data_IF_827822795200
#
_entry.id   IF_827822795200
#
_cell.length_a   1.000
_cell.length_b   1.000
_cell.length_c   1.000
_cell.angle_alpha   90.00
_cell.angle_beta   90.00
_cell.angle_gamma   90.00
#
_symmetry.space_group_name_H-M   'P 1'
#
loop_
_entity.id
_entity.type
_entity.pdbx_description
1 polymer ?
#
# COMPACT_ATOMS: atom_id res chain seq x y z
N UNK A 1 1.50 -13.53 -21.24
CA UNK A 1 1.37 -13.80 -19.71
C UNK A 1 0.05 -12.53 -18.80
N UNK A 2 -0.20 -12.43 -18.39
CA UNK A 2 -0.91 -11.65 -16.73
C UNK A 2 0.22 -11.33 -15.91
N UNK A 3 0.53 -9.95 -15.90
CA UNK A 3 1.52 -8.99 -15.45
C UNK A 3 1.02 -8.17 -14.25
N UNK A 4 1.50 -8.14 -12.94
CA UNK A 4 0.75 -6.72 -11.87
C UNK A 4 2.15 -7.04 -11.09
N UNK A 5 2.69 -5.55 -11.14
CA UNK A 5 3.20 -4.52 -10.57
C UNK A 5 3.01 -4.76 -8.88
N UNK A 6 3.97 -4.81 -7.93
CA UNK A 6 3.77 -4.62 -6.29
C UNK A 6 5.06 -3.64 -6.45
N UNK A 7 4.36 -2.24 -5.17
CA UNK A 7 5.19 -1.02 -5.06
C UNK A 7 5.46 -1.16 -3.21
N UNK A 8 6.10 -1.66 -2.86
CA UNK A 8 6.10 -2.08 -1.03
C UNK A 8 7.87 -2.09 -1.04
N UNK A 9 7.79 -2.29 0.73
CA UNK A 9 8.74 -2.38 0.98
C UNK A 9 9.41 -4.15 1.00
N UNK A 10 10.57 -4.20 1.14
CA UNK A 10 10.93 -5.78 1.00
C UNK A 10 11.18 -5.70 2.82
N UNK A 11 10.46 -7.30 2.53
CA UNK A 11 10.20 -8.29 4.15
C UNK A 11 11.52 -9.42 3.84
N UNK A 12 12.62 -9.36 5.29
CA UNK A 12 13.37 -10.06 4.90
C UNK A 12 13.05 -11.80 5.48
N UNK A 13 11.83 -11.74 6.61
CA UNK A 13 10.97 -12.99 6.37
C UNK A 13 10.45 -13.20 6.06
N UNK A 14 10.26 -12.65 4.53
CA UNK A 14 9.48 -13.63 3.56
C UNK A 14 7.52 -13.65 4.06
N UNK A 15 7.19 -13.10 4.70
CA UNK A 15 5.82 -13.16 5.64
C UNK A 15 4.78 -12.07 4.85
N UNK A 16 5.61 -11.00 4.09
CA UNK A 16 4.95 -9.86 4.30
C UNK A 16 5.74 -9.11 2.83
N UNK A 17 5.19 -7.64 2.60
CA UNK A 17 5.81 -6.45 1.94
C UNK A 17 5.93 -7.90 0.09
N UNK A 18 6.92 -7.27 -0.76
CA UNK A 18 6.68 -7.71 -2.16
C UNK A 18 7.13 -9.13 -2.08
N UNK A 19 7.68 -9.76 -0.88
CA UNK A 19 8.04 -11.48 -0.84
C UNK A 19 6.53 -12.15 -0.85
N UNK A 20 5.65 -11.26 0.05
CA UNK A 20 4.26 -11.95 0.25
C UNK A 20 3.77 -11.82 -0.84
N UNK A 21 3.49 -10.10 -1.88
CA UNK A 21 2.79 -10.07 -2.87
C UNK A 21 3.08 -10.96 -4.20
N UNK A 22 5.17 -11.17 -4.34
CA UNK A 22 5.06 -12.27 -5.30
C UNK A 22 4.78 -13.66 -5.29
N UNK A 23 4.77 -14.23 -4.13
CA UNK A 23 4.14 -15.70 -3.77
C UNK A 23 2.59 -15.53 -4.22
N UNK A 24 1.75 -14.23 -3.60
CA UNK A 24 0.79 -14.61 -4.02
C UNK A 24 0.02 -14.36 -5.78
N UNK A 25 1.07 -13.73 -6.41
CA UNK A 25 1.02 -13.22 -7.94
C UNK A 25 1.29 -14.59 -8.70
N UNK A 26 2.40 -15.06 -7.94
CA UNK A 26 2.90 -16.90 -8.57
C UNK A 26 1.29 -17.74 -8.47
N UNK A 27 0.85 -18.10 -7.49
CA UNK A 27 0.02 -19.02 -7.02
C UNK A 27 -1.09 -18.65 -7.75
N UNK A 28 -1.70 -17.60 -8.27
CA UNK A 28 -2.28 -17.18 -9.62
C UNK A 28 -2.09 -17.31 -10.84
N UNK A 29 -0.73 -17.92 -11.36
CA UNK A 29 -0.65 -17.61 -12.37
C UNK A 29 -0.33 -15.97 -13.07
N UNK A 30 0.31 -14.99 -12.01
CA UNK A 30 0.76 -13.98 -12.49
C UNK A 30 2.02 -14.10 -12.47
N UNK A 31 2.55 -13.28 -13.76
CA UNK A 31 3.81 -12.75 -13.60
C UNK A 31 4.17 -11.56 -12.53
N UNK A 32 4.85 -11.61 -11.53
CA UNK A 32 4.80 -10.20 -10.53
C UNK A 32 6.57 -9.16 -10.92
N UNK A 33 6.09 -8.41 -11.52
CA UNK A 33 7.31 -7.19 -11.26
C UNK A 33 7.22 -6.40 -10.05
N UNK A 34 8.21 -5.94 -9.39
CA UNK A 34 8.66 -5.10 -8.84
C UNK A 34 9.47 -3.94 -8.21
N UNK A 35 8.60 -2.92 -7.62
CA UNK A 35 9.10 -1.66 -6.50
C UNK A 35 9.42 -1.77 -5.46
N UNK A 36 10.91 -1.64 -5.03
CA UNK A 36 10.97 -1.74 -3.14
C UNK A 36 11.19 0.12 -2.76
N UNK A 37 10.60 -0.01 -1.89
CA UNK A 37 10.47 1.43 -1.06
C UNK A 37 11.57 1.86 -0.39
N UNK A 38 11.72 0.33 0.70
CA UNK A 38 12.07 0.47 1.70
C UNK A 38 12.78 -1.11 2.37
N UNK A 39 13.32 -1.19 2.75
CA UNK A 39 14.26 -2.61 3.27
C UNK A 39 13.95 -2.83 4.68
N UNK A 40 13.52 -3.60 5.00
CA UNK A 40 13.12 -4.15 6.82
C UNK A 40 14.07 -5.19 6.93
N UNK A 41 14.51 -5.00 8.40
CA UNK A 41 15.03 -6.25 9.05
C UNK A 41 13.84 -6.59 9.78
N UNK A 42 12.86 -7.61 9.61
CA UNK A 42 12.13 -8.32 9.88
C UNK A 42 12.25 -9.70 10.35
N UNK A 43 11.84 -10.20 11.17
CA UNK A 43 10.98 -11.78 11.66
C UNK A 43 9.63 -12.00 11.61
N UNK A 44 9.48 -13.38 12.42
CA UNK A 44 8.12 -13.52 13.43
C UNK A 44 7.89 -12.80 14.48
N UNK A 45 8.63 -12.07 15.16
CA UNK A 45 8.78 -10.94 16.42
C UNK A 45 8.58 -10.10 15.93
N UNK A 46 8.71 -9.21 14.92
CA UNK A 46 8.65 -8.16 14.43
C UNK A 46 9.32 -7.20 13.33
N UNK A 47 9.33 -6.20 13.27
CA UNK A 47 9.98 -5.24 12.40
C UNK A 47 10.93 -4.51 13.22
N UNK A 48 12.60 -5.11 13.17
CA UNK A 48 13.83 -4.17 14.13
C UNK A 48 14.38 -3.10 13.81
N UNK A 49 14.53 -3.65 12.15
CA UNK A 49 15.05 -2.18 11.33
C UNK A 49 14.53 -1.50 10.21
N UNK A 50 13.83 -0.44 10.09
CA UNK A 50 13.47 0.18 8.20
C UNK A 50 14.35 1.30 7.55
N UNK A 51 14.81 0.80 6.50
CA UNK A 51 15.69 1.58 6.15
C UNK A 51 14.48 2.19 4.12
N UNK A 52 14.22 3.43 3.98
CA UNK A 52 13.88 3.53 3.00
C UNK A 52 14.46 4.14 2.15
N UNK A 53 14.56 3.93 0.96
CA UNK A 53 15.28 4.00 -0.48
C UNK A 53 15.14 5.38 -0.65
N UNK A 54 16.24 5.92 -1.22
CA UNK A 54 16.26 7.55 -1.90
C UNK A 54 15.10 7.31 -2.83
N UNK A 55 14.20 8.57 -2.96
CA UNK A 55 13.13 8.83 -3.71
C UNK A 55 13.67 8.32 -5.72
N UNK A 56 14.80 9.13 -5.69
CA UNK A 56 14.95 8.65 -6.81
C UNK A 56 15.09 7.18 -7.67
N UNK A 57 15.92 6.32 -6.17
CA UNK A 57 16.27 4.59 -6.75
C UNK A 57 14.65 4.34 -6.68
N UNK A 58 13.71 5.19 -6.14
CA UNK A 58 12.17 4.11 -6.21
C UNK A 58 11.49 4.27 -7.51
N UNK A 59 11.89 5.79 -7.99
CA UNK A 59 11.27 6.47 -9.33
C UNK A 59 12.38 5.93 -10.22
N UNK A 60 13.23 5.92 -10.38
CA UNK A 60 14.17 4.50 -11.68
C UNK A 60 13.77 3.57 -11.78
N UNK A 61 13.35 2.42 -10.80
CA UNK A 61 12.96 1.08 -10.74
C UNK A 61 11.51 1.40 -11.01
N UNK A 62 10.39 2.44 -11.15
CA UNK A 62 9.24 2.72 -11.33
C UNK A 62 9.64 2.57 -13.31
N UNK A 63 10.34 3.73 -13.57
CA UNK A 63 10.76 4.06 -15.06
C UNK A 63 11.19 2.66 -15.64
N UNK A 64 12.02 1.63 -15.56
CA UNK A 64 12.68 0.77 -15.85
C UNK A 64 11.33 -0.13 -16.06
N UNK A 65 10.54 -0.33 -15.24
CA UNK A 65 9.35 -1.23 -15.58
C UNK A 65 7.93 -0.67 -16.44
N UNK A 66 7.68 0.68 -16.84
CA UNK A 66 6.59 0.99 -17.44
C UNK A 66 7.22 2.02 -18.51
N UNK A 67 8.72 1.51 -18.83
CA UNK A 67 9.01 2.06 -20.09
C UNK A 67 9.10 0.51 -20.95
N UNK A 68 9.15 -0.14 -20.34
CA UNK A 68 9.19 -2.05 -20.93
C UNK A 68 8.08 -2.21 -21.18
N UNK A 69 7.28 -2.45 -20.05
CA UNK A 69 5.66 -3.29 -20.29
C UNK A 69 4.99 -2.22 -19.60
N UNK A 70 3.77 -2.43 -19.83
CA UNK A 70 2.06 -2.44 -19.30
C UNK A 70 1.96 -3.14 -18.13
N UNK A 71 2.20 -2.90 -16.92
CA UNK A 71 1.34 -3.95 -15.86
C UNK A 71 0.01 -4.01 -16.06
N UNK A 72 -1.02 -5.21 -15.93
CA UNK A 72 -2.65 -4.59 -15.97
C UNK A 72 -2.76 -4.03 -14.80
N UNK A 73 -2.14 -4.33 -13.37
CA UNK A 73 -2.52 -4.06 -12.16
C UNK A 73 -1.50 -3.75 -11.82
N UNK A 74 -1.32 -2.75 -10.61
CA UNK A 74 -0.53 -2.10 -9.65
C UNK A 74 -1.35 -2.16 -8.50
N UNK A 75 -0.18 -2.87 -7.49
CA UNK A 75 -0.61 -2.76 -5.93
C UNK A 75 0.48 -1.70 -5.09
N UNK A 76 -0.29 -1.20 -4.12
CA UNK A 76 0.78 -0.36 -3.30
C UNK A 76 1.08 -0.94 -1.92
N UNK A 77 1.85 -1.33 -1.70
CA UNK A 77 2.03 -1.94 0.14
C UNK A 77 2.37 -0.66 1.11
N UNK A 78 3.83 -0.54 1.58
CA UNK A 78 4.33 0.20 2.61
C UNK A 78 5.19 1.04 1.62
N UNK A 79 5.04 2.32 1.85
CA UNK A 79 5.90 3.54 1.17
C UNK A 79 7.07 4.30 2.01
N UNK A 80 6.71 3.87 3.20
CA UNK A 80 7.88 4.83 4.03
C UNK A 80 7.40 6.59 4.72
N UNK A 81 7.46 6.95 3.68
CA UNK A 81 7.59 9.29 4.13
C UNK A 81 6.27 9.26 2.33
N UNK A 82 6.60 10.47 2.88
CA UNK A 82 5.77 11.49 1.99
C UNK A 82 6.58 11.74 0.75
N UNK A 83 7.57 11.60 0.60
CA UNK A 83 8.17 12.14 -0.58
C UNK A 83 8.33 10.80 -1.47
N UNK A 84 7.95 9.34 -1.34
CA UNK A 84 7.77 8.12 -1.96
C UNK A 84 6.34 7.95 -2.03
N UNK A 85 5.88 8.44 -1.68
CA UNK A 85 4.15 8.49 -1.80
C UNK A 85 3.74 9.60 -3.02
N UNK A 86 4.50 10.88 -2.63
CA UNK A 86 3.76 11.93 -3.78
C UNK A 86 4.83 11.32 -5.14
N UNK A 87 6.01 11.09 -4.64
CA UNK A 87 6.83 11.09 -6.47
C UNK A 87 5.99 9.30 -7.12
N UNK A 88 5.86 8.43 -6.10
CA UNK A 88 4.64 7.11 -6.75
C UNK A 88 3.35 7.49 -7.06
N UNK A 89 2.60 8.30 -6.61
CA UNK A 89 1.36 9.36 -7.19
C UNK A 89 1.82 9.48 -8.23
N UNK A 90 2.60 10.45 -8.66
CA UNK A 90 3.03 10.90 -9.93
C UNK A 90 3.27 10.17 -10.92
N UNK A 91 3.86 9.57 -10.53
CA UNK A 91 4.34 8.53 -11.89
C UNK A 91 3.23 7.82 -12.20
N UNK A 92 2.48 7.05 -11.18
CA UNK A 92 1.21 6.35 -11.36
C UNK A 92 0.38 6.93 -12.38
N UNK A 93 -0.09 8.43 -12.40
CA UNK A 93 -0.97 8.88 -12.97
C UNK A 93 -0.05 9.45 -14.20
N UNK A 94 1.45 9.51 -14.47
CA UNK A 94 1.72 10.01 -15.42
C UNK A 94 1.63 8.50 -16.55
N UNK A 95 1.79 7.69 -16.18
CA UNK A 95 1.95 6.47 -16.75
C UNK A 95 0.49 5.55 -17.12
N UNK A 96 -0.54 7.08 -16.05
CA UNK A 96 -2.33 6.48 -16.19
C UNK A 96 -2.67 4.96 -16.13
N UNK A 97 -1.81 4.38 -14.72
CA UNK A 97 -2.52 3.33 -14.15
C UNK A 97 -4.00 2.74 -13.73
N UNK A 98 -4.85 2.11 -14.38
CA UNK A 98 -6.49 2.70 -13.57
C UNK A 98 -6.67 1.70 -13.12
N UNK A 99 -6.10 -0.11 -12.67
CA UNK A 99 -6.04 -0.81 -11.98
C UNK A 99 -5.04 -0.68 -11.10
N UNK A 100 -5.71 0.24 -9.72
CA UNK A 100 -4.46 0.73 -8.74
C UNK A 100 -5.25 0.03 -7.42
N UNK A 101 -4.45 -0.87 -6.65
CA UNK A 101 -4.92 -1.34 -5.40
C UNK A 101 -4.24 -0.91 -4.39
N UNK A 102 -5.12 0.06 -3.52
CA UNK A 102 -3.52 0.64 -2.21
C UNK A 102 -3.75 -0.05 -1.15
N UNK A 103 -3.08 -0.67 -0.77
CA UNK A 103 -2.99 -1.59 0.71
C UNK A 103 -1.96 -0.06 1.83
N UNK A 104 -3.00 0.23 2.50
CA UNK A 104 -2.01 1.61 3.11
C UNK A 104 -1.81 1.14 4.50
N UNK A 105 -0.71 0.81 4.47
CA UNK A 105 0.04 0.24 5.65
C UNK A 105 0.64 1.39 6.04
N UNK A 106 0.37 1.80 7.23
CA UNK A 106 0.34 2.25 8.31
C UNK A 106 1.33 2.06 9.27
N UNK A 107 0.87 0.84 9.62
CA UNK A 107 1.84 0.12 10.71
C UNK A 107 1.65 -1.17 10.38
N UNK A 108 3.33 -1.88 11.44
CA UNK A 108 3.45 -3.37 11.14
C UNK A 108 2.28 -4.18 12.01
N UNK A 109 2.14 -5.57 11.56
CA UNK A 109 1.30 -6.29 12.79
C UNK A 109 1.91 -6.18 14.03
N UNK A 110 2.87 -5.94 14.40
CA UNK A 110 3.97 -5.50 15.85
C UNK A 110 3.66 -4.24 16.11
N UNK A 111 2.88 -3.51 15.61
CA UNK A 111 2.56 -2.06 15.32
C UNK A 111 3.54 -0.80 15.60
N UNK A 112 4.71 -0.99 15.03
CA UNK A 112 5.98 -0.25 14.42
C UNK A 112 5.30 0.90 13.42
N UNK A 113 5.28 2.15 13.69
CA UNK A 113 5.00 2.67 12.52
C UNK A 113 5.84 2.55 11.23
N UNK A 114 4.83 2.47 10.22
CA UNK A 114 5.67 2.15 8.81
C UNK A 114 5.51 3.35 7.60
N UNK A 115 4.91 4.63 8.01
CA UNK A 115 4.56 5.38 7.44
C UNK A 115 4.23 6.43 8.12
N UNK A 116 5.25 7.74 7.68
CA UNK A 116 5.20 9.03 8.46
C UNK A 116 3.51 9.68 8.19
N UNK A 117 3.32 10.65 9.43
CA UNK A 117 1.61 11.22 9.00
C UNK A 117 2.13 12.15 7.83
N UNK A 118 2.80 13.26 7.54
CA UNK A 118 2.55 13.74 6.24
C UNK A 118 2.43 12.51 5.04
N UNK A 119 3.08 11.32 5.02
CA UNK A 119 2.76 10.64 4.10
C UNK A 119 1.70 9.68 4.00
N UNK A 120 0.65 10.09 5.19
CA UNK A 120 -0.48 9.53 5.38
C UNK A 120 -1.30 10.75 4.27
N UNK A 121 -0.98 11.75 4.90
CA UNK A 121 -1.85 13.37 3.96
C UNK A 121 -1.65 13.07 2.79
N UNK A 122 -0.46 12.68 2.05
CA UNK A 122 0.28 13.07 1.26
C UNK A 122 -0.36 11.77 0.35
N UNK A 123 -0.90 10.38 1.00
CA UNK A 123 -1.68 9.57 0.64
C UNK A 123 -3.07 9.61 0.32
N UNK A 124 -3.22 10.41 1.39
CA UNK A 124 -5.08 10.79 0.94
C UNK A 124 -5.62 11.61 0.11
N UNK A 125 -3.85 12.90 -0.40
CA UNK A 125 -4.48 14.00 -1.12
C UNK A 125 -3.52 13.19 -2.68
N UNK A 126 -2.84 12.51 -2.61
CA UNK A 126 -2.38 12.04 -4.11
C UNK A 126 -2.49 10.96 -4.81
N UNK A 127 -2.40 10.21 -3.59
CA UNK A 127 -2.67 8.24 -4.35
C UNK A 127 -4.06 7.98 -4.00
N UNK A 128 -5.01 8.17 -3.17
CA UNK A 128 -5.82 7.58 -2.83
C UNK A 128 -7.27 7.89 -4.04
N UNK A 129 -7.14 9.22 -4.58
CA UNK A 129 -7.47 9.96 -5.67
C UNK A 129 -7.49 9.10 -7.15
N UNK A 130 -6.70 7.69 -7.02
CA UNK A 130 -6.04 7.47 -8.29
C UNK A 130 -6.32 5.74 -8.06
N UNK A 131 -6.81 5.78 -7.09
CA UNK A 131 -7.14 4.25 -6.73
C UNK A 131 -8.15 3.59 -7.23
N UNK A 132 -8.43 2.38 -7.41
CA UNK A 132 -9.30 1.63 -7.97
C UNK A 132 -9.95 0.90 -6.76
N UNK A 133 -9.00 0.53 -5.66
CA UNK A 133 -9.22 0.00 -4.33
C UNK A 133 -8.48 0.15 -3.37
N UNK A 134 -9.03 0.30 -1.63
CA UNK A 134 -8.16 0.81 -0.98
C UNK A 134 -8.48 -0.59 0.08
N UNK A 135 -7.70 -1.15 0.92
CA UNK A 135 -7.62 -2.19 1.75
C UNK A 135 -7.21 -1.84 3.02
N UNK A 136 -8.09 -1.02 4.12
CA UNK A 136 -7.79 -0.73 5.00
C UNK A 136 -7.93 -1.55 6.20
N UNK A 137 -6.98 -1.98 7.35
CA UNK A 137 -7.77 -2.59 7.96
C UNK A 137 -8.54 -1.68 9.31
N UNK A 138 -8.80 -2.05 10.23
CA UNK A 138 -10.17 -0.97 10.89
C UNK A 138 -8.94 -0.21 11.61
N UNK A 139 -7.86 0.15 12.01
CA UNK A 139 -6.60 1.11 12.72
C UNK A 139 -6.51 1.97 11.67
N UNK A 140 -6.29 1.69 10.29
CA UNK A 140 -5.70 1.62 8.76
C UNK A 140 -7.49 2.92 8.52
N UNK A 141 -8.10 2.15 8.27
CA UNK A 141 -9.63 3.08 8.40
C UNK A 141 -10.27 4.37 9.40
N UNK A 142 -9.75 4.19 10.59
CA UNK A 142 -9.76 5.00 11.81
C UNK A 142 -9.21 5.99 11.29
N UNK A 143 -7.91 6.02 10.92
CA UNK A 143 -6.65 7.12 10.71
C UNK A 143 -7.21 7.78 9.33
N UNK A 144 -7.35 7.01 7.83
CA UNK A 144 -7.69 7.33 7.19
C UNK A 144 -9.24 7.94 7.07
N UNK A 145 -10.08 7.51 7.55
CA UNK A 145 -11.51 8.67 8.18
C UNK A 145 -11.34 9.17 8.66
N UNK A 146 -10.78 9.19 9.78
CA UNK A 146 -10.86 10.23 11.52
C UNK A 146 -12.32 9.88 12.37
N UNK A 147 -12.65 8.87 11.81
CA UNK A 147 -13.70 8.00 12.55
C UNK A 147 -13.52 6.86 13.46
N UNK A 148 -13.65 7.18 14.45
CA UNK A 148 -13.44 5.70 15.52
C UNK A 148 -14.45 4.82 15.55
N UNK A 149 -14.16 3.25 15.02
CA UNK A 149 -14.80 2.32 14.62
C UNK A 149 -15.03 1.42 16.10
N UNK A 150 -15.86 1.36 16.52
CA UNK A 150 -16.54 0.52 17.85
C UNK A 150 -17.68 -0.29 17.42
N UNK A 151 -18.16 -0.02 16.56
CA UNK A 151 -19.66 -0.67 16.32
C UNK A 151 -20.05 -0.94 14.57
N UNK A 152 -20.47 -1.99 14.43
CA UNK A 152 -20.55 -2.10 12.62
C UNK A 152 -21.22 -1.22 11.59
N UNK A 153 -21.71 -0.56 12.36
CA UNK A 153 -22.17 1.10 11.71
C UNK A 153 -21.23 1.83 11.33
N UNK A 154 -20.34 1.74 12.51
CA UNK A 154 -19.12 3.13 12.51
C UNK A 154 -18.25 2.51 11.11
N UNK A 155 -18.24 1.09 10.80
CA UNK A 155 -17.82 0.56 9.55
C UNK A 155 -18.35 1.20 8.02
N UNK A 156 -19.37 1.46 8.15
CA UNK A 156 -20.00 2.11 7.15
C UNK A 156 -19.86 3.65 6.49
N UNK A 157 -19.64 4.10 8.06
CA UNK A 157 -19.25 5.18 8.12
C UNK A 157 -17.85 5.99 7.77
N UNK A 158 -17.16 5.20 8.25
CA UNK A 158 -15.53 5.24 7.91
C UNK A 158 -15.34 5.10 6.12
N UNK A 159 -15.87 4.05 5.81
CA UNK A 159 -15.95 3.66 4.35
C UNK A 159 -16.44 4.47 3.26
N UNK A 160 -17.37 5.01 4.02
CA UNK A 160 -18.19 6.65 2.91
C UNK A 160 -17.23 7.90 3.27
N UNK A 161 -16.49 7.98 4.30
CA UNK A 161 -15.75 9.09 4.56
C UNK A 161 -14.43 8.86 3.67
N UNK A 162 -14.01 7.71 3.67
CA UNK A 162 -12.58 7.15 2.50
C UNK A 162 -13.10 7.45 1.59
N UNK A 163 -14.37 7.14 0.55
CA UNK A 163 -14.70 7.32 -0.74
C UNK A 163 -14.67 8.73 -0.82
N UNK A 164 -14.66 9.83 0.01
CA UNK A 164 -14.55 11.25 -0.41
C UNK A 164 -13.38 11.59 -1.17
N UNK A 165 -12.14 10.65 -1.03
CA UNK A 165 -10.68 10.63 -0.95
C UNK A 165 -10.96 10.67 -2.54
N UNK A 166 -12.00 10.27 -3.41
CA UNK A 166 -12.07 10.03 -4.66
C UNK A 166 -11.69 8.29 -4.96
N UNK A 167 -11.54 7.82 -4.39
CA UNK A 167 -11.37 6.14 -4.37
C UNK A 167 -12.60 5.51 -4.73
N UNK A 168 -12.41 4.67 -5.96
CA UNK A 168 -13.70 3.99 -6.42
C UNK A 168 -14.31 3.01 -5.28
N UNK A 169 -13.23 2.11 -4.71
CA UNK A 169 -14.06 0.64 -3.64
C UNK A 169 -12.99 1.02 -2.65
N UNK A 170 -13.97 0.43 -1.05
CA UNK A 170 -12.71 0.29 -0.30
C UNK A 170 -13.04 -1.13 0.40
N UNK A 171 -12.50 -1.83 0.70
CA UNK A 171 -12.73 -3.27 1.13
C UNK A 171 -12.20 -3.01 2.79
N UNK A 172 -12.37 -3.03 3.85
CA UNK A 172 -12.52 -3.10 5.45
C UNK A 172 -11.95 -4.17 5.61
N UNK A 173 -10.59 -4.50 5.75
CA UNK A 173 -10.19 -6.27 6.35
C UNK A 173 -10.34 -5.95 7.91
N UNK A 174 -10.87 -7.01 8.42
CA UNK A 174 -11.19 -7.44 9.60
C UNK A 174 -10.34 -7.35 11.09
N UNK A 175 -8.47 -7.62 10.91
CA UNK A 175 -7.26 -7.30 11.11
C UNK A 175 -7.93 -6.61 12.83
N UNK A 176 -7.14 -7.72 13.68
CA UNK A 176 -7.52 -7.38 15.20
C UNK A 176 -8.61 -6.88 16.45
N UNK A 177 -9.76 -7.15 15.59
CA UNK A 177 -10.78 -7.15 16.55
C UNK A 177 -11.12 -8.20 17.65
N UNK A 178 -10.96 -7.57 18.97
CA UNK A 178 -10.64 -8.48 19.75
C UNK A 178 -12.46 -9.11 19.83
N UNK A 179 -12.96 -9.79 19.75
CA UNK A 179 -14.30 -9.67 19.83
C UNK A 179 -14.88 -11.09 18.43
N UNK A 180 -16.14 -11.97 19.15
CA UNK A 180 -15.88 -13.25 18.68
C UNK A 180 -16.97 -12.41 17.41
#
# INVERSE_FOLDING_TARGET
MRTALTIAGSDSGGGAGIQADLKTFSAFGVFGKTVITSITSQNTLGVQAVDDLPVGVVESQLKSIFEDDKCQAVKTGMLGNEQIVDRVASLLKRYRVKKLVVDPVIFSTSGKKLLTLSGVEMMKKRLLPLAYLVTPNIREAEILSGIKIRRPADRKRAAREILKTGVRAVVLTGGHLKGK
#
